data_IF_663471731282
#
_entry.id   IF_663471731282
#
_cell.length_a   1.000
_cell.length_b   1.000
_cell.length_c   1.000
_cell.angle_alpha   90.00
_cell.angle_beta   90.00
_cell.angle_gamma   90.00
#
_symmetry.space_group_name_H-M   'P 1'
#
loop_
_entity.id
_entity.type
_entity.pdbx_description
1 polymer ?
#
# COMPACT_ATOMS: atom_id res chain seq x y z
N UNK A 1 12.43 -16.97 -4.87
CA UNK A 1 11.62 -15.66 -4.05
C UNK A 1 10.95 -14.90 -5.14
N UNK A 2 10.00 -14.92 -5.67
CA UNK A 2 8.85 -13.96 -6.12
C UNK A 2 9.11 -12.88 -5.67
N UNK A 3 9.01 -11.95 -6.86
CA UNK A 3 8.82 -10.26 -6.44
C UNK A 3 7.79 -9.86 -5.52
N UNK A 4 6.35 -10.34 -6.19
CA UNK A 4 5.40 -10.23 -5.19
C UNK A 4 5.59 -10.76 -3.90
N UNK A 5 6.36 -11.59 -3.28
CA UNK A 5 5.97 -12.30 -2.22
C UNK A 5 6.90 -11.50 -1.20
N UNK A 6 7.44 -10.57 -1.53
CA UNK A 6 8.61 -9.65 -0.94
C UNK A 6 7.89 -8.00 -0.73
N UNK A 7 6.90 -7.66 -1.62
CA UNK A 7 6.04 -6.94 -1.76
C UNK A 7 5.08 -7.14 -0.82
N UNK A 8 4.18 -8.25 -0.69
CA UNK A 8 3.47 -8.77 0.62
C UNK A 8 3.99 -8.62 1.85
N UNK A 9 5.14 -8.84 2.34
CA UNK A 9 5.86 -8.86 3.20
C UNK A 9 6.08 -7.42 3.62
N UNK A 10 6.36 -6.95 3.21
CA UNK A 10 6.54 -5.23 3.15
C UNK A 10 5.21 -4.26 3.59
N UNK A 11 3.85 -4.82 2.53
CA UNK A 11 2.89 -4.42 2.40
C UNK A 11 2.05 -4.77 4.03
N UNK A 12 2.42 -5.81 4.81
CA UNK A 12 2.01 -6.54 6.01
C UNK A 12 2.74 -5.78 6.94
N UNK A 13 3.73 -5.03 6.94
CA UNK A 13 4.70 -4.43 8.18
C UNK A 13 3.89 -3.03 8.56
N UNK A 14 3.22 -2.68 6.96
CA UNK A 14 2.46 -0.99 7.12
C UNK A 14 1.08 -1.57 8.12
N UNK A 15 0.66 -0.60 9.32
CA UNK A 15 -0.10 -0.78 10.11
C UNK A 15 -0.80 0.28 9.99
N UNK A 16 -2.29 0.27 10.18
CA UNK A 16 -3.02 1.65 10.12
C UNK A 16 -2.55 2.88 11.67
N UNK A 17 -2.70 3.62 11.62
CA UNK A 17 -1.95 4.77 12.56
C UNK A 17 -3.34 5.25 13.32
N UNK A 18 -4.35 4.65 13.11
CA UNK A 18 -6.04 4.74 13.60
C UNK A 18 -6.34 3.40 14.20
N UNK A 19 -6.11 2.55 13.47
CA UNK A 19 -6.51 0.88 14.15
C UNK A 19 -5.42 0.30 14.08
N UNK A 20 -4.52 -0.46 15.21
CA UNK A 20 -3.12 -0.80 15.04
C UNK A 20 -3.71 -2.30 14.44
N UNK A 21 -3.70 -2.73 12.97
CA UNK A 21 -3.88 -3.49 12.24
C UNK A 21 -3.55 -3.41 11.35
N UNK A 22 -2.88 -4.49 10.26
CA UNK A 22 -2.26 -4.09 8.89
C UNK A 22 -3.09 -4.39 8.39
N UNK A 23 -2.86 -3.13 6.93
CA UNK A 23 -3.66 -2.66 5.74
C UNK A 23 -3.82 -3.98 5.14
N UNK A 24 -2.83 -5.07 4.98
CA UNK A 24 -3.23 -5.92 4.11
C UNK A 24 -4.39 -7.50 4.88
N UNK A 25 -4.59 -7.61 6.09
CA UNK A 25 -5.67 -8.27 6.83
C UNK A 25 -6.68 -7.76 6.56
N UNK A 26 -6.87 -5.96 6.92
CA UNK A 26 -8.27 -4.86 6.72
C UNK A 26 -8.71 -4.59 5.58
N UNK A 27 -8.30 -6.15 4.15
CA UNK A 27 -8.08 -6.28 3.00
C UNK A 27 -8.75 -4.57 2.49
N UNK A 28 -7.93 -3.84 2.68
CA UNK A 28 -7.57 -2.50 2.25
C UNK A 28 -6.73 -2.56 1.01
N UNK A 29 -6.38 -3.36 0.12
CA UNK A 29 -5.46 -3.50 -0.48
C UNK A 29 -6.24 -4.59 -1.57
N UNK A 30 -6.87 -3.92 -2.74
CA UNK A 30 -7.57 -4.47 -3.90
C UNK A 30 -6.65 -5.32 -4.95
N UNK A 31 -5.42 -4.69 -5.60
CA UNK A 31 -5.22 -5.60 -6.71
C UNK A 31 -3.40 -4.89 -6.22
N UNK A 32 -2.43 -5.95 -6.98
CA UNK A 32 -0.97 -5.71 -7.11
C UNK A 32 -0.70 -6.28 -7.91
N UNK A 33 -0.07 -5.29 -8.43
CA UNK A 33 0.35 -6.13 -9.93
C UNK A 33 1.84 -5.49 -10.41
N UNK A 34 2.72 -6.81 -10.37
CA UNK A 34 3.83 -6.42 -10.93
C UNK A 34 4.08 -6.49 -12.27
N UNK A 35 4.52 -4.74 -12.62
CA UNK A 35 4.99 -4.67 -14.10
C UNK A 35 6.54 -4.85 -14.17
N UNK A 36 6.80 -5.19 -15.54
CA UNK A 36 8.28 -5.84 -15.58
C UNK A 36 9.52 -5.07 -15.10
N UNK A 37 10.80 -5.68 -14.71
CA UNK A 37 11.95 -5.66 -14.22
C UNK A 37 11.86 -5.02 -12.38
N UNK A 38 11.18 -3.97 -12.04
CA UNK A 38 11.10 -3.05 -11.45
C UNK A 38 10.04 -2.39 -10.30
N UNK A 39 8.75 -2.86 -11.31
CA UNK A 39 7.26 -1.69 -10.80
C UNK A 39 6.18 -2.46 -9.90
N UNK A 40 5.83 -2.30 -9.59
CA UNK A 40 4.83 -2.77 -8.46
C UNK A 40 4.06 -1.62 -8.37
N UNK A 41 2.57 -1.87 -9.15
CA UNK A 41 1.60 -1.30 -8.63
C UNK A 41 0.59 -1.85 -7.57
N UNK A 42 0.29 -1.08 -6.79
CA UNK A 42 -0.46 -1.56 -5.60
C UNK A 42 -1.71 -0.42 -5.75
N UNK A 43 -2.92 -1.42 -5.98
CA UNK A 43 -4.47 -0.28 -5.78
C UNK A 43 -4.91 -0.94 -4.01
N UNK A 44 -5.03 0.34 -3.78
CA UNK A 44 -5.61 0.45 -2.34
C UNK A 44 -6.71 1.48 -1.72
N UNK A 45 -7.26 1.26 -0.99
CA UNK A 45 -8.22 1.98 0.01
C UNK A 45 -7.37 2.67 0.63
N UNK A 46 -7.44 3.72 1.44
CA UNK A 46 -7.31 4.39 2.75
C UNK A 46 -8.40 4.72 3.25
N UNK A 47 -8.76 4.48 4.70
CA UNK A 47 -10.29 4.94 5.38
C UNK A 47 -9.86 6.09 5.64
N UNK A 48 -9.15 6.68 5.96
CA UNK A 48 -9.29 7.82 6.31
C UNK A 48 -8.90 9.08 5.22
N UNK A 49 -9.96 9.75 4.51
CA UNK A 49 -10.07 10.89 3.40
C UNK A 49 -9.77 12.05 3.90
N UNK A 50 -8.90 12.02 4.85
CA UNK A 50 -8.37 13.57 5.59
C UNK A 50 -7.10 13.34 6.09
N UNK A 51 -6.24 12.05 5.36
CA UNK A 51 -4.43 12.44 5.59
C UNK A 51 -4.18 13.50 4.95
N UNK A 52 -3.50 14.37 5.52
CA UNK A 52 -2.87 15.92 5.17
C UNK A 52 -1.84 15.33 3.80
N UNK A 53 -1.40 14.18 4.30
CA UNK A 53 -0.28 14.05 3.04
C UNK A 53 -0.41 14.02 1.59
N UNK A 54 -1.77 14.25 1.43
CA UNK A 54 -1.77 13.88 -0.59
C UNK A 54 -1.32 15.47 -0.52
N UNK A 55 -1.42 16.42 -0.12
CA UNK A 55 -1.00 17.72 -0.56
C UNK A 55 0.83 17.75 -0.75
N UNK A 56 1.16 16.46 -0.60
CA UNK A 56 3.22 16.73 -0.75
C UNK A 56 3.50 16.30 -1.76
N UNK A 57 2.67 15.90 -2.80
CA UNK A 57 3.59 15.77 -3.97
C UNK A 57 3.50 17.02 -5.07
N UNK A 58 4.73 17.62 -5.09
CA UNK A 58 4.98 18.37 -5.89
C UNK A 58 4.42 17.85 -7.08
N UNK A 59 3.89 18.42 -8.02
CA UNK A 59 3.18 18.51 -9.26
C UNK A 59 4.35 18.91 -9.94
N UNK A 60 4.99 18.08 -10.62
CA UNK A 60 6.27 18.93 -11.51
C UNK A 60 5.21 19.64 -12.81
#
# INVERSE_FOLDING_TARGET
MELKDQIIAEIKKIYDPEIPVNIYELGLIYDIKVENRNTAKVKMTLTSPNCPVQKVYPKR
#
